data_IF_745081513403
#
_entry.id   IF_745081513403
#
_cell.length_a   1.000
_cell.length_b   1.000
_cell.length_c   1.000
_cell.angle_alpha   90.00
_cell.angle_beta   90.00
_cell.angle_gamma   90.00
#
_symmetry.space_group_name_H-M   'P 1'
#
loop_
_entity.id
_entity.type
_entity.pdbx_description
1 polymer ?
#
# COMPACT_ATOMS: atom_id res chain seq x y z
N UNK A 1 35.35 5.09 18.28
CA UNK A 1 33.70 4.51 18.63
C UNK A 1 32.74 5.71 19.05
N UNK A 2 32.46 6.54 19.94
CA UNK A 2 31.25 7.16 20.36
C UNK A 2 30.78 8.08 19.05
N UNK A 3 31.56 8.47 18.11
CA UNK A 3 31.49 9.06 17.10
C UNK A 3 30.47 8.05 15.58
N UNK A 4 30.59 7.13 15.68
CA UNK A 4 30.00 6.19 15.21
C UNK A 4 28.84 5.71 15.40
N UNK A 5 28.79 5.17 17.00
CA UNK A 5 27.49 5.29 17.77
C UNK A 5 26.39 6.64 17.33
N UNK A 6 26.83 7.74 17.61
CA UNK A 6 26.11 8.64 16.86
C UNK A 6 25.98 8.65 15.96
N UNK A 7 26.72 8.80 14.33
CA UNK A 7 26.45 8.91 13.34
C UNK A 7 25.15 7.64 12.60
N UNK A 8 25.40 6.34 13.43
CA UNK A 8 24.24 5.34 13.25
C UNK A 8 23.17 5.44 13.94
N UNK A 9 22.55 6.37 15.12
CA UNK A 9 21.72 6.90 15.74
C UNK A 9 21.63 7.57 14.92
N UNK A 10 21.84 8.39 14.10
CA UNK A 10 21.33 9.27 13.29
C UNK A 10 20.69 9.23 11.53
N UNK A 11 21.33 8.17 11.34
CA UNK A 11 21.17 7.60 9.95
C UNK A 11 19.84 6.49 10.49
N UNK A 12 19.70 6.06 11.41
CA UNK A 12 18.55 5.23 12.03
C UNK A 12 16.73 6.57 12.56
N UNK A 13 17.07 7.41 12.41
CA UNK A 13 16.33 8.13 13.05
C UNK A 13 16.00 8.74 11.32
N UNK A 14 16.63 9.32 10.34
CA UNK A 14 16.39 9.75 9.64
C UNK A 14 15.99 8.35 8.53
N UNK A 15 15.84 7.03 8.46
CA UNK A 15 15.36 6.07 7.68
C UNK A 15 13.69 5.98 8.24
N UNK A 16 13.54 6.09 9.93
CA UNK A 16 12.99 5.99 10.57
C UNK A 16 11.39 7.05 10.08
N UNK A 17 11.95 8.24 10.45
CA UNK A 17 11.15 9.13 10.15
C UNK A 17 10.83 9.30 8.23
N UNK A 18 11.62 9.02 7.09
CA UNK A 18 11.12 9.18 5.94
C UNK A 18 9.76 7.78 5.82
N UNK A 19 10.72 6.65 6.12
CA UNK A 19 9.31 5.64 6.27
C UNK A 19 8.13 6.39 6.73
N UNK A 20 7.88 6.44 8.11
CA UNK A 20 6.45 7.19 8.70
C UNK A 20 6.11 8.33 7.74
N UNK A 21 6.71 8.82 6.96
CA UNK A 21 6.16 9.94 6.06
C UNK A 21 6.08 9.23 4.93
N UNK A 22 6.23 8.17 3.99
CA UNK A 22 5.41 7.26 3.49
C UNK A 22 4.32 7.07 3.58
N UNK A 23 4.23 6.40 4.25
CA UNK A 23 3.27 5.75 4.82
C UNK A 23 1.77 6.60 5.10
N UNK A 24 2.32 7.83 5.45
CA UNK A 24 1.19 8.98 5.67
C UNK A 24 0.73 9.55 4.16
N UNK A 25 1.87 9.62 3.47
CA UNK A 25 1.22 9.87 2.14
C UNK A 25 0.57 8.87 1.27
N UNK A 26 0.94 7.65 1.84
CA UNK A 26 -0.15 6.64 0.72
C UNK A 26 -1.15 6.34 1.97
N UNK A 27 -1.70 6.48 3.04
CA UNK A 27 -3.22 6.95 3.97
C UNK A 27 -3.99 8.06 2.90
N UNK A 28 -3.16 9.10 2.27
CA UNK A 28 -3.92 10.40 1.98
C UNK A 28 -4.80 9.58 0.56
N UNK A 29 -3.58 9.07 -0.32
CA UNK A 29 -4.06 8.40 -1.72
C UNK A 29 -5.28 7.23 -1.44
N UNK A 30 -5.11 7.21 -0.48
CA UNK A 30 -6.35 5.64 -0.06
C UNK A 30 -7.78 6.44 0.08
N UNK A 31 -7.33 7.44 1.62
CA UNK A 31 -8.34 8.13 1.73
C UNK A 31 -8.82 9.27 0.31
N UNK A 32 -8.77 9.43 -0.22
CA UNK A 32 -8.88 10.28 -1.59
C UNK A 32 -9.80 9.47 -2.93
N UNK A 33 -9.26 8.55 -2.97
CA UNK A 33 -10.02 7.61 -3.56
C UNK A 33 -10.75 7.28 -3.04
N UNK A 34 -11.35 7.45 -1.56
CA UNK A 34 -12.65 6.58 -0.57
C UNK A 34 -12.38 4.89 -0.76
N UNK A 35 -11.20 4.78 -0.42
CA UNK A 35 -10.78 3.06 -0.55
C UNK A 35 -11.40 1.98 0.46
N UNK A 36 -11.34 3.11 1.35
CA UNK A 36 -11.87 2.62 3.11
C UNK A 36 -13.26 2.31 2.78
N UNK A 37 -13.72 2.83 2.01
CA UNK A 37 -15.69 2.33 2.14
C UNK A 37 -15.99 0.70 1.64
N UNK A 38 -14.95 0.26 1.03
CA UNK A 38 -15.42 -1.48 1.18
C UNK A 38 -13.29 -1.68 1.34
N UNK A 39 -12.42 -1.62 1.84
CA UNK A 39 -11.54 -2.28 2.40
C UNK A 39 -11.34 -1.76 3.65
N UNK A 40 -12.05 -2.38 4.52
CA UNK A 40 -11.90 -2.39 6.25
C UNK A 40 -10.27 -2.54 6.80
N UNK A 41 -9.99 -2.30 7.54
CA UNK A 41 -8.29 -2.31 8.09
C UNK A 41 -8.54 -4.21 8.59
N UNK A 42 -9.28 -4.74 9.14
CA UNK A 42 -8.72 -5.80 9.85
C UNK A 42 -10.28 -7.13 9.11
N UNK A 43 -11.54 -5.82 9.07
CA UNK A 43 -12.70 -7.01 8.84
C UNK A 43 -13.04 -7.57 7.44
N UNK A 44 -12.93 -8.44 7.29
CA UNK A 44 -13.84 -9.19 5.51
C UNK A 44 -15.32 -8.34 5.91
N UNK A 45 -15.45 -8.00 4.31
CA UNK A 45 -16.70 -7.94 4.29
C UNK A 45 -17.07 -7.92 2.90
N UNK A 46 -17.49 -6.60 2.18
CA UNK A 46 -17.69 -7.01 0.72
C UNK A 46 -16.51 -6.70 -0.28
N UNK A 47 -15.58 -5.80 0.21
CA UNK A 47 -14.27 -6.16 -0.50
C UNK A 47 -13.07 -7.05 0.62
N UNK A 48 -11.98 -7.48 0.18
CA UNK A 48 -11.00 -7.76 1.36
C UNK A 48 -10.38 -7.27 2.34
N UNK A 49 -10.21 -7.19 3.81
CA UNK A 49 -9.72 -6.32 4.70
C UNK A 49 -8.06 -5.90 4.12
N UNK A 50 -7.50 -4.49 4.32
CA UNK A 50 -6.19 -4.25 4.40
C UNK A 50 -5.72 -5.23 4.60
N UNK A 51 -5.65 -5.73 6.29
CA UNK A 51 -4.77 -7.34 6.61
C UNK A 51 -4.96 -8.42 6.03
N UNK A 52 -5.76 -8.45 5.46
CA UNK A 52 -5.53 -9.40 4.22
C UNK A 52 -4.76 -9.33 2.41
N UNK A 53 -5.06 -8.21 2.62
CA UNK A 53 -4.05 -7.87 1.35
C UNK A 53 -2.59 -7.58 1.88
N UNK A 54 -2.64 -7.05 2.81
CA UNK A 54 -1.02 -7.29 3.02
C UNK A 54 -0.75 -8.52 3.22
N UNK A 55 -1.42 -9.43 3.76
CA UNK A 55 -0.58 -10.97 3.54
C UNK A 55 -0.98 -11.73 2.75
N UNK A 56 -1.83 -11.21 1.23
CA UNK A 56 -1.34 -11.98 0.06
C UNK A 56 -0.37 -11.51 -0.77
N UNK A 57 -0.19 -9.94 -0.32
CA UNK A 57 0.85 -9.23 -1.12
C UNK A 57 2.29 -9.32 -0.63
N UNK A 58 2.92 -10.22 0.61
CA UNK A 58 3.67 -10.10 1.52
C UNK A 58 5.05 -10.48 0.72
N UNK A 59 5.82 -9.71 0.31
CA UNK A 59 7.50 -9.70 -0.28
C UNK A 59 7.06 -9.47 -1.72
N UNK A 60 5.56 -9.43 -2.31
CA UNK A 60 5.19 -9.05 -3.41
C UNK A 60 4.59 -7.57 -4.11
N UNK A 61 5.39 -6.43 -3.61
CA UNK A 61 5.08 -5.08 -3.62
C UNK A 61 4.84 -4.67 -5.01
N UNK A 62 5.90 -5.55 -5.93
CA UNK A 62 5.82 -4.69 -7.57
C UNK A 62 4.96 -5.87 -8.16
N UNK A 63 3.80 -7.06 -7.36
CA UNK A 63 2.83 -7.51 -8.11
C UNK A 63 1.71 -6.43 -7.66
N UNK A 64 1.65 -5.68 -6.67
CA UNK A 64 0.74 -5.29 -6.16
C UNK A 64 0.85 -4.10 -7.07
N UNK A 65 1.64 -3.33 -7.52
CA UNK A 65 1.79 -2.02 -7.71
C UNK A 65 1.23 -2.65 -9.83
N UNK A 66 1.64 -3.66 -9.80
CA UNK A 66 1.26 -4.21 -11.21
C UNK A 66 -0.38 -4.06 -11.40
N UNK A 67 -0.53 -4.75 -10.12
CA UNK A 67 -2.39 -4.93 -10.28
C UNK A 67 -3.05 -3.25 -10.05
N UNK A 68 -2.40 -2.74 -8.94
CA UNK A 68 -2.81 -1.25 -9.15
C UNK A 68 -2.90 -0.53 -10.70
N UNK A 69 -1.95 -0.73 -11.68
CA UNK A 69 -1.48 -0.38 -12.59
C UNK A 69 -2.75 -0.60 -13.38
N UNK A 70 -3.42 -2.07 -13.38
CA UNK A 70 -3.90 -2.56 -14.44
C UNK A 70 -3.23 -3.67 -15.36
N UNK A 71 -2.13 -4.44 -15.43
CA UNK A 71 -1.15 -4.73 -15.70
C UNK A 71 -0.57 -6.18 -15.07
N UNK A 72 -1.71 -6.40 -14.22
CA UNK A 72 -2.03 -7.97 -13.37
C UNK A 72 -3.53 -7.93 -13.04
N UNK A 73 -3.87 -9.46 -12.86
CA UNK A 73 -5.17 -9.90 -12.39
C UNK A 73 -5.02 -9.83 -10.93
N UNK A 74 -6.41 -9.76 -10.42
CA UNK A 74 -6.67 -10.02 -9.38
C UNK A 74 -5.86 -11.35 -8.54
N UNK A 75 -5.24 -11.41 -7.54
CA UNK A 75 -5.09 -12.87 -7.02
C UNK A 75 -5.89 -12.66 -5.87
N UNK A 76 -6.50 -11.88 -5.49
CA UNK A 76 -7.67 -11.80 -4.15
C UNK A 76 -8.89 -12.01 -4.62
N UNK A 77 -9.45 -12.76 -4.48
CA UNK A 77 -11.18 -13.11 -4.87
C UNK A 77 -11.02 -13.06 -6.59
N UNK A 78 -10.37 -13.23 -7.38
CA UNK A 78 -10.34 -13.28 -8.72
C UNK A 78 -11.87 -13.30 -9.46
N UNK A 79 -12.63 -14.28 -8.82
CA UNK A 79 -14.35 -14.28 -9.00
C UNK A 79 -15.11 -12.69 -9.65
N UNK A 80 -14.34 -11.88 -8.33
CA UNK A 80 -15.08 -10.64 -7.63
C UNK A 80 -14.48 -9.69 -8.70
N UNK A 81 -13.00 -9.88 -9.40
CA UNK A 81 -12.24 -8.38 -9.86
C UNK A 81 -13.24 -7.85 -10.79
N UNK A 82 -14.17 -7.81 -11.04
CA UNK A 82 -15.04 -6.81 -11.93
C UNK A 82 -16.03 -6.01 -10.25
N UNK A 83 -15.51 -6.12 -9.54
CA UNK A 83 -15.89 -4.57 -9.05
C UNK A 83 -14.94 -4.00 -8.03
N UNK A 84 -13.34 -4.35 -8.63
CA UNK A 84 -12.21 -3.67 -8.14
C UNK A 84 -12.16 -2.79 -9.45
N UNK A 85 -12.08 -3.46 -10.85
CA UNK A 85 -11.78 -2.53 -12.39
C UNK A 85 -11.97 -1.23 -12.20
N UNK A 86 -13.52 -0.63 -11.89
CA UNK A 86 -13.44 1.02 -12.24
C UNK A 86 -12.56 1.76 -11.21
N UNK A 87 -12.19 1.22 -9.66
CA UNK A 87 -11.09 1.94 -9.41
C UNK A 87 -9.81 1.69 -9.24
N UNK A 88 -9.73 0.44 -10.25
CA UNK A 88 -8.47 0.60 -10.78
C UNK A 88 -7.78 1.10 -11.83
N UNK A 89 -8.55 1.88 -12.54
CA UNK A 89 -8.98 2.81 -13.91
C UNK A 89 -8.40 4.23 -13.26
N UNK A 90 -8.50 4.24 -11.68
CA UNK A 90 -7.92 5.42 -10.73
C UNK A 90 -6.76 5.11 -10.15
N UNK A 91 -6.54 3.80 -9.77
CA UNK A 91 -5.03 4.01 -9.24
C UNK A 91 -4.20 3.90 -10.23
N UNK A 92 -4.70 3.60 -11.66
CA UNK A 92 -3.70 3.38 -13.29
C UNK A 92 -3.54 4.87 -13.32
N UNK A 93 -3.89 6.38 -13.14
CA UNK A 93 -3.73 7.09 -13.36
C UNK A 93 -2.80 7.77 -12.49
N UNK A 94 -2.48 7.32 -11.26
CA UNK A 94 -1.06 7.84 -10.82
C UNK A 94 -0.05 7.79 -11.36
N UNK A 95 1.04 8.72 -10.84
CA UNK A 95 2.74 8.71 -11.02
C UNK A 95 2.96 7.05 -9.97
N UNK A 96 4.20 6.89 -10.56
CA UNK A 96 4.85 5.59 -10.17
C UNK A 96 5.05 5.93 -8.65
N UNK A 97 5.53 6.93 -8.61
CA UNK A 97 5.68 7.21 -6.84
C UNK A 97 4.44 7.55 -5.87
N UNK A 98 3.24 7.65 -6.32
CA UNK A 98 2.03 7.57 -5.52
C UNK A 98 1.52 6.07 -5.53
N UNK A 99 1.80 5.19 -6.74
CA UNK A 99 1.32 3.35 -6.41
C UNK A 99 2.35 3.32 -5.38
N UNK A 100 3.86 3.71 -5.33
CA UNK A 100 4.62 3.22 -4.39
C UNK A 100 4.38 2.97 -2.71
N UNK A 101 3.85 4.50 -3.03
CA UNK A 101 3.12 5.16 -1.69
C UNK A 101 1.92 4.51 -1.13
N UNK A 102 1.20 4.36 -1.81
CA UNK A 102 -0.24 3.63 -1.86
C UNK A 102 0.11 2.24 -1.05
N UNK A 103 0.69 1.45 -2.04
CA UNK A 103 1.41 0.06 -2.19
C UNK A 103 2.16 0.18 -0.91
N UNK A 104 3.03 1.18 -0.14
CA UNK A 104 3.18 0.95 1.14
C UNK A 104 1.91 0.70 2.03
N UNK A 105 1.84 1.88 2.08
CA UNK A 105 0.49 1.72 3.09
C UNK A 105 -0.67 0.62 3.22
N UNK A 106 -1.07 0.13 1.84
CA UNK A 106 -1.83 -1.13 1.99
C UNK A 106 -0.67 -2.43 2.65
N UNK A 107 0.83 -2.95 2.44
CA UNK A 107 1.50 -3.48 2.79
C UNK A 107 1.86 -3.03 4.43
N UNK A 108 2.11 -1.84 4.99
CA UNK A 108 2.20 -1.52 6.06
C UNK A 108 1.30 -1.55 7.28
N UNK A 109 -0.29 -1.57 7.12
CA UNK A 109 -1.43 -1.76 7.52
C UNK A 109 -1.41 -2.71 8.73
N UNK A 110 -0.83 -4.30 8.22
CA UNK A 110 -0.74 -5.33 9.38
C UNK A 110 0.18 -6.35 9.34
#
# INVERSE_FOLDING_TARGET
MKKFLIFLGLMFILIFYNFTVLAEEGEKIFKRFNCGSCHYQKEEGFAPSLKNISKAYKNKKGELIKYLKGEAKAIIDPDREDFMKPYIKQTKSLENKDLEKLADFLLLSF
#
